data_IF_803010671530
#
_entry.id   IF_803010671530
#
_cell.length_a   1.000
_cell.length_b   1.000
_cell.length_c   1.000
_cell.angle_alpha   90.00
_cell.angle_beta   90.00
_cell.angle_gamma   90.00
#
_symmetry.space_group_name_H-M   'P 1'
#
loop_
_entity.id
_entity.type
_entity.pdbx_description
1 polymer ?
#
# COMPACT_ATOMS: atom_id res chain seq x y z
N UNK A 1 13.14 68.68 -34.65
CA UNK A 1 13.50 67.29 -36.32
C UNK A 1 13.38 65.90 -35.21
N UNK A 2 13.06 65.04 -35.57
CA UNK A 2 13.53 63.64 -35.25
C UNK A 2 13.83 62.89 -36.18
N UNK A 3 15.34 62.08 -36.13
CA UNK A 3 14.77 61.03 -36.19
C UNK A 3 14.70 59.71 -35.57
N UNK A 4 14.13 58.84 -35.82
CA UNK A 4 14.44 57.31 -35.88
C UNK A 4 15.10 56.39 -35.29
N UNK A 5 14.64 55.63 -34.47
CA UNK A 5 14.57 53.92 -33.95
C UNK A 5 15.63 53.32 -34.94
N UNK A 6 16.31 52.09 -34.65
CA UNK A 6 16.35 50.90 -35.13
C UNK A 6 15.66 49.60 -34.17
N UNK A 7 14.80 49.00 -34.47
CA UNK A 7 14.93 47.64 -34.30
C UNK A 7 15.37 46.72 -33.38
N UNK A 8 13.99 46.19 -32.29
CA UNK A 8 14.72 44.70 -31.89
C UNK A 8 14.21 43.79 -33.00
N UNK A 9 15.10 42.66 -32.87
CA UNK A 9 14.85 41.03 -32.81
C UNK A 9 14.92 40.62 -31.34
N UNK A 10 14.31 39.61 -30.92
CA UNK A 10 14.88 38.09 -31.08
C UNK A 10 15.16 37.72 -29.58
N UNK A 11 14.82 37.34 -28.35
CA UNK A 11 15.44 36.61 -27.78
C UNK A 11 14.15 35.03 -27.31
N UNK A 12 14.37 34.12 -27.32
CA UNK A 12 13.48 33.06 -27.99
C UNK A 12 12.45 32.51 -27.06
N UNK A 13 11.53 31.85 -27.98
CA UNK A 13 10.43 31.04 -26.60
C UNK A 13 10.98 29.88 -26.31
N UNK A 14 10.87 29.38 -25.20
CA UNK A 14 10.71 27.79 -24.80
C UNK A 14 12.09 27.41 -25.04
N UNK A 15 12.34 26.11 -23.52
CA UNK A 15 11.64 24.87 -23.64
C UNK A 15 11.14 24.38 -22.67
N UNK A 16 9.65 23.90 -22.80
CA UNK A 16 8.95 23.44 -21.77
C UNK A 16 8.67 21.86 -22.08
N UNK A 17 8.80 21.67 -23.24
CA UNK A 17 8.61 20.66 -23.71
C UNK A 17 9.15 19.37 -23.19
N UNK A 18 10.47 19.24 -22.84
CA UNK A 18 11.07 17.94 -22.50
C UNK A 18 10.92 16.74 -20.92
N UNK A 19 10.09 17.82 -20.38
CA UNK A 19 9.41 17.15 -19.16
C UNK A 19 8.38 16.59 -18.56
N UNK A 20 7.73 16.41 -20.29
CA UNK A 20 6.62 15.59 -20.50
C UNK A 20 6.96 13.97 -20.74
N UNK A 21 7.86 13.65 -21.77
CA UNK A 21 8.31 12.34 -22.43
C UNK A 21 8.68 11.60 -21.67
N UNK A 22 9.90 12.34 -20.54
CA UNK A 22 10.43 10.75 -19.60
C UNK A 22 9.41 10.42 -18.28
N UNK A 23 8.51 11.03 -17.93
CA UNK A 23 7.25 10.50 -17.11
C UNK A 23 6.42 9.61 -17.32
N UNK A 24 5.86 9.71 -18.57
CA UNK A 24 5.20 8.61 -19.77
C UNK A 24 5.66 7.57 -19.75
N UNK A 25 7.51 7.28 -19.95
CA UNK A 25 8.27 6.37 -19.98
C UNK A 25 8.60 5.68 -19.27
N UNK A 26 8.69 6.30 -18.22
CA UNK A 26 8.49 5.35 -17.10
C UNK A 26 7.53 4.72 -16.22
N UNK A 27 6.17 5.34 -16.07
CA UNK A 27 5.29 4.72 -15.94
C UNK A 27 4.78 3.64 -16.98
N UNK A 28 4.87 3.57 -18.02
CA UNK A 28 4.79 2.76 -18.98
C UNK A 28 5.84 1.40 -18.72
N UNK A 29 7.10 1.43 -18.10
CA UNK A 29 8.32 0.70 -18.24
C UNK A 29 8.09 -0.11 -16.58
N UNK A 30 6.89 0.99 -15.84
CA UNK A 30 6.65 0.41 -14.73
C UNK A 30 5.78 -0.64 -14.91
N UNK A 31 4.39 -0.28 -15.76
CA UNK A 31 3.49 -0.72 -15.98
C UNK A 31 3.60 -2.52 -16.26
N UNK A 32 4.60 -2.38 -17.67
CA UNK A 32 4.72 -3.51 -18.38
C UNK A 32 6.08 -4.93 -17.40
N UNK A 33 6.65 -4.04 -16.81
CA UNK A 33 7.34 -4.91 -15.28
C UNK A 33 6.55 -5.42 -14.52
N UNK A 34 5.09 -4.73 -14.43
CA UNK A 34 4.36 -5.38 -13.16
C UNK A 34 2.81 -6.44 -13.87
N UNK A 35 3.23 -6.05 -15.56
CA UNK A 35 2.27 -7.21 -15.89
C UNK A 35 2.94 -8.43 -16.27
N UNK A 36 4.37 -8.66 -16.53
CA UNK A 36 5.33 -9.38 -16.81
C UNK A 36 5.33 -10.28 -15.34
N UNK A 37 5.47 -9.65 -14.39
CA UNK A 37 5.43 -10.05 -13.23
C UNK A 37 3.91 -11.08 -12.54
N UNK A 38 2.68 -10.38 -13.19
CA UNK A 38 1.39 -10.50 -12.60
C UNK A 38 1.09 -11.71 -14.00
N UNK A 39 1.77 -12.22 -14.84
CA UNK A 39 2.02 -13.23 -16.31
C UNK A 39 2.66 -14.50 -15.97
N UNK A 40 3.75 -14.15 -14.97
CA UNK A 40 4.09 -15.30 -14.21
C UNK A 40 3.63 -16.46 -14.25
N UNK A 41 3.87 -17.82 -14.58
CA UNK A 41 3.02 -19.44 -14.18
C UNK A 41 3.03 -19.31 -12.90
N UNK A 42 4.68 -19.11 -12.45
CA UNK A 42 4.72 -19.19 -10.92
C UNK A 42 3.99 -18.77 -9.59
N UNK A 43 3.27 -17.48 -10.35
CA UNK A 43 2.38 -16.72 -9.25
C UNK A 43 0.96 -17.86 -9.09
N UNK A 44 0.47 -17.82 -10.18
CA UNK A 44 -1.05 -18.81 -11.00
C UNK A 44 -0.47 -20.25 -9.85
N UNK A 45 0.67 -21.26 -9.94
CA UNK A 45 1.26 -22.53 -9.06
C UNK A 45 0.91 -22.13 -8.14
N UNK A 46 1.47 -20.91 -7.55
CA UNK A 46 1.71 -20.56 -6.09
C UNK A 46 0.24 -20.19 -5.15
N UNK A 47 -0.96 -19.43 -5.82
CA UNK A 47 -2.15 -19.33 -5.59
C UNK A 47 -3.03 -20.76 -5.57
N UNK A 48 -2.58 -21.62 -6.25
CA UNK A 48 -3.14 -22.95 -6.19
C UNK A 48 -3.09 -24.04 -5.55
N UNK A 49 -1.67 -23.65 -4.53
CA UNK A 49 -1.23 -24.10 -3.56
C UNK A 49 -1.70 -24.33 -1.92
N UNK A 50 -2.97 -23.09 -2.21
CA UNK A 50 -3.24 -22.74 -0.80
C UNK A 50 -4.50 -23.70 -0.68
N UNK A 51 -4.62 -24.48 -0.25
CA UNK A 51 -5.79 -25.10 0.24
C UNK A 51 -6.97 -24.39 1.22
N UNK A 52 -7.60 -24.24 1.61
CA UNK A 52 -8.10 -23.55 2.80
C UNK A 52 -7.67 -24.30 4.07
N UNK A 53 -7.39 -25.02 4.40
CA UNK A 53 -6.45 -25.78 5.54
C UNK A 53 -5.33 -25.53 5.20
N UNK A 54 -4.49 -25.66 4.39
CA UNK A 54 -3.06 -25.16 4.52
C UNK A 54 -3.03 -24.20 5.14
N UNK A 55 -3.51 -23.22 4.74
CA UNK A 55 -3.75 -21.28 4.51
C UNK A 55 -3.54 -21.03 6.23
N UNK A 56 -4.41 -21.46 6.76
CA UNK A 56 -4.78 -21.05 8.62
C UNK A 56 -2.97 -22.09 9.16
N UNK A 57 -3.16 -23.12 8.87
CA UNK A 57 -1.70 -23.84 9.35
C UNK A 57 -0.58 -23.09 9.01
N UNK A 58 -0.29 -22.50 7.63
CA UNK A 58 1.14 -22.06 7.28
C UNK A 58 0.66 -20.25 8.11
N UNK A 59 -0.69 -19.90 8.37
CA UNK A 59 -0.70 -18.34 9.29
C UNK A 59 -0.14 -18.67 10.49
N UNK A 60 -0.81 -19.88 11.33
CA UNK A 60 -0.41 -19.83 12.73
C UNK A 60 1.35 -20.58 12.40
N UNK A 61 1.83 -21.24 11.52
CA UNK A 61 3.35 -21.17 11.82
C UNK A 61 4.25 -20.15 11.65
N UNK A 62 3.97 -19.16 10.57
CA UNK A 62 4.16 -17.95 10.62
C UNK A 62 4.02 -17.23 11.33
N UNK A 63 2.63 -16.89 12.71
CA UNK A 63 2.95 -16.49 13.47
C UNK A 63 3.87 -16.31 14.37
N UNK A 64 3.84 -17.59 14.58
CA UNK A 64 4.96 -18.99 15.78
C UNK A 64 5.91 -18.07 15.62
N UNK A 65 6.62 -18.00 14.23
CA UNK A 65 7.45 -18.09 13.81
C UNK A 65 8.18 -16.06 13.76
N UNK A 66 7.13 -15.40 13.53
CA UNK A 66 6.95 -14.06 13.95
C UNK A 66 7.57 -13.73 15.55
N UNK A 67 6.49 -14.24 16.21
CA UNK A 67 6.41 -13.87 17.69
C UNK A 67 8.16 -15.07 18.35
N UNK A 68 8.50 -15.90 17.93
CA UNK A 68 9.81 -15.73 18.37
C UNK A 68 10.91 -15.15 17.98
N UNK A 69 10.75 -14.48 16.37
CA UNK A 69 11.80 -13.27 16.19
C UNK A 69 11.26 -11.97 16.48
N UNK A 70 10.18 -11.80 17.19
CA UNK A 70 10.33 -10.42 18.24
C UNK A 70 11.92 -10.32 19.08
N UNK A 71 11.80 -11.52 19.88
CA UNK A 71 13.00 -11.30 21.10
C UNK A 71 14.28 -11.52 20.35
N UNK A 72 14.73 -11.88 18.89
CA UNK A 72 16.19 -11.38 18.20
C UNK A 72 16.35 -10.45 17.35
N UNK A 73 14.72 -10.31 16.63
CA UNK A 73 14.71 -8.75 15.37
C UNK A 73 13.01 -8.24 15.53
N UNK A 74 12.98 -7.28 16.63
CA UNK A 74 11.72 -6.98 16.51
C UNK A 74 11.01 -6.21 15.31
N UNK A 75 11.88 -5.64 14.42
CA UNK A 75 11.29 -5.47 12.91
C UNK A 75 10.50 -6.31 12.36
N UNK A 76 11.54 -7.52 12.15
CA UNK A 76 11.00 -8.75 11.07
C UNK A 76 9.86 -9.81 11.85
N UNK A 77 10.04 -9.60 13.29
CA UNK A 77 8.95 -10.40 13.96
C UNK A 77 7.90 -9.48 13.44
N UNK A 78 7.66 -8.38 14.07
CA UNK A 78 6.76 -7.13 13.91
C UNK A 78 5.90 -7.37 12.10
N UNK A 79 6.73 -7.21 11.25
CA UNK A 79 6.50 -7.08 9.91
C UNK A 79 6.05 -8.64 9.25
N UNK A 80 6.14 -9.81 10.33
CA UNK A 80 5.65 -11.00 10.10
C UNK A 80 4.25 -11.16 10.32
N UNK A 81 4.08 -10.41 11.74
CA UNK A 81 2.80 -10.82 12.27
C UNK A 81 1.71 -9.56 11.71
N UNK A 82 2.55 -8.46 11.42
CA UNK A 82 1.95 -7.55 10.88
C UNK A 82 0.38 -8.08 9.23
N UNK A 83 1.99 -8.82 8.76
CA UNK A 83 1.40 -9.38 7.56
C UNK A 83 0.53 -10.41 7.28
N UNK A 84 0.96 -11.18 8.76
CA UNK A 84 -0.84 -12.43 8.59
C UNK A 84 -1.69 -11.59 9.31
N UNK A 85 -1.58 -10.87 10.10
CA UNK A 85 -2.81 -9.74 10.98
C UNK A 85 -3.33 -9.09 10.02
N UNK A 86 -2.56 -8.73 9.04
CA UNK A 86 -3.60 -7.52 7.45
C UNK A 86 -4.04 -8.07 6.68
N UNK A 87 -3.45 -9.76 6.70
CA UNK A 87 -4.24 -10.60 5.59
C UNK A 87 -5.20 -10.95 6.15
N UNK A 88 -5.53 -11.48 7.26
CA UNK A 88 -6.69 -12.36 7.91
C UNK A 88 -7.96 -11.13 8.57
N UNK A 89 -7.21 -9.93 8.89
CA UNK A 89 -8.30 -9.09 9.37
C UNK A 89 -8.21 -7.75 8.28
N UNK A 90 -8.18 -7.84 6.79
CA UNK A 90 -8.23 -6.82 5.51
C UNK A 90 -10.04 -6.33 5.85
N UNK A 91 -10.86 -7.60 5.71
CA UNK A 91 -12.10 -7.55 5.49
C UNK A 91 -12.64 -6.40 6.45
N UNK A 92 -12.50 -7.26 7.78
CA UNK A 92 -13.30 -6.45 9.14
C UNK A 92 -13.06 -5.42 8.89
N UNK A 93 -11.71 -5.30 9.07
CA UNK A 93 -10.77 -3.61 9.03
C UNK A 93 -11.74 -2.51 7.93
N UNK A 94 -11.59 -3.18 6.72
CA UNK A 94 -12.36 -2.33 5.35
C UNK A 94 -14.03 -2.08 5.77
N UNK A 95 -14.55 -3.26 6.60
CA UNK A 95 -15.93 -2.92 6.80
C UNK A 95 -16.15 -2.01 8.09
N UNK A 96 -14.99 -1.90 8.59
CA UNK A 96 -15.06 -0.72 9.86
C UNK A 96 -14.91 0.45 9.47
N UNK A 97 -14.03 0.93 8.30
CA UNK A 97 -13.79 2.32 7.75
C UNK A 97 -15.17 2.47 6.98
N UNK A 98 -15.45 1.63 6.13
CA UNK A 98 -16.62 1.93 5.39
C UNK A 98 -18.09 2.14 6.45
N UNK A 99 -18.12 1.53 7.80
CA UNK A 99 -19.31 2.21 8.55
C UNK A 99 -18.24 2.91 9.74
N UNK A 100 -17.21 3.75 9.46
CA UNK A 100 -16.94 4.56 10.32
C UNK A 100 -17.81 5.78 10.77
N UNK A 101 -18.64 6.21 9.70
CA UNK A 101 -19.58 7.66 10.48
C UNK A 101 -21.05 7.16 11.06
N UNK A 102 -21.13 5.79 11.13
CA UNK A 102 -22.33 5.49 11.89
C UNK A 102 -21.61 5.28 13.28
N UNK A 103 -20.03 4.51 13.38
CA UNK A 103 -19.60 4.51 14.72
C UNK A 103 -19.33 6.27 15.15
N UNK A 104 -19.24 7.10 14.58
CA UNK A 104 -18.89 8.52 15.08
C UNK A 104 -20.73 8.97 15.25
N UNK A 105 -21.36 8.95 15.18
CA UNK A 105 -22.82 8.96 15.56
C UNK A 105 -23.42 8.58 16.83
N UNK A 106 -22.70 7.11 16.23
CA UNK A 106 -23.29 6.13 17.97
C UNK A 106 -22.24 6.50 19.27
N UNK A 107 -20.94 6.73 19.03
CA UNK A 107 -20.29 6.81 19.96
C UNK A 107 -19.74 8.10 20.31
N UNK A 108 -20.23 9.24 19.96
CA UNK A 108 -19.39 10.82 19.81
C UNK A 108 -17.92 10.95 19.16
N UNK A 109 -17.92 12.17 18.99
CA UNK A 109 -16.47 12.44 18.57
C UNK A 109 -15.33 12.36 19.42
N UNK A 110 -15.39 12.61 20.31
CA UNK A 110 -14.40 12.30 21.61
C UNK A 110 -14.09 11.44 21.74
N UNK A 111 -14.73 9.80 21.63
CA UNK A 111 -14.23 8.59 21.69
C UNK A 111 -13.56 8.11 20.82
N UNK A 112 -14.16 8.83 19.71
CA UNK A 112 -13.08 7.98 18.35
C UNK A 112 -11.88 9.04 18.31
N UNK A 113 -11.78 10.14 18.96
CA UNK A 113 -10.81 10.90 18.28
C UNK A 113 -9.75 10.18 19.59
N UNK A 114 -9.86 9.97 20.55
CA UNK A 114 -9.06 9.54 21.73
C UNK A 114 -8.64 7.98 20.82
N UNK A 115 -9.52 7.24 20.62
CA UNK A 115 -9.27 5.88 19.86
C UNK A 115 -8.16 6.15 18.26
N UNK A 116 -8.50 7.58 17.97
CA UNK A 116 -7.59 7.56 16.98
C UNK A 116 -6.38 8.15 17.20
N UNK A 117 -6.04 8.55 18.55
CA UNK A 117 -4.96 8.81 19.35
C UNK A 117 -3.90 7.51 20.11
N UNK A 118 -5.26 6.68 20.47
CA UNK A 118 -4.54 5.40 20.58
C UNK A 118 -3.87 4.22 19.76
N UNK A 119 -4.59 4.39 18.28
CA UNK A 119 -4.22 3.61 17.14
C UNK A 119 -2.89 4.16 16.76
N UNK A 120 -2.66 5.85 16.93
CA UNK A 120 -1.57 6.70 16.28
C UNK A 120 -0.08 6.40 17.06
N UNK A 121 -0.48 6.21 18.46
CA UNK A 121 0.71 5.71 19.49
C UNK A 121 1.37 4.36 19.32
N UNK A 122 -0.11 3.54 19.07
CA UNK A 122 0.58 1.98 18.89
C UNK A 122 1.05 2.15 17.22
N UNK A 123 1.11 2.88 16.58
CA UNK A 123 2.14 2.78 14.88
C UNK A 123 3.32 3.21 15.38
N UNK A 124 3.30 4.39 15.64
CA UNK A 124 4.46 4.76 16.18
C UNK A 124 5.63 3.77 17.01
N UNK A 125 5.24 3.06 17.92
CA UNK A 125 5.55 2.29 18.90
C UNK A 125 6.13 1.01 18.04
N UNK A 126 5.13 0.36 17.25
CA UNK A 126 4.74 -0.90 16.82
C UNK A 126 4.88 -0.52 14.85
N UNK A 127 5.80 0.30 14.43
CA UNK A 127 5.91 0.78 12.79
C UNK A 127 5.76 -0.47 11.48
N UNK A 128 6.21 -1.46 12.35
CA UNK A 128 6.86 -2.38 11.51
C UNK A 128 5.30 -3.35 10.86
N UNK A 129 4.95 -3.35 12.15
CA UNK A 129 3.13 -4.29 12.47
C UNK A 129 2.36 -3.60 11.05
N UNK A 130 2.19 -2.49 11.39
CA UNK A 130 1.38 -1.83 10.12
C UNK A 130 1.91 -1.51 8.99
N UNK A 131 3.62 -1.72 8.47
CA UNK A 131 4.29 -2.46 7.34
C UNK A 131 4.04 -3.06 6.75
N UNK A 132 3.70 -4.17 7.68
CA UNK A 132 3.59 -5.81 7.32
C UNK A 132 1.81 -5.57 6.89
N UNK A 133 1.29 -5.09 7.89
CA UNK A 133 -0.13 -5.32 7.46
C UNK A 133 -0.78 -4.54 6.13
N UNK A 134 -0.45 -2.90 6.32
CA UNK A 134 -1.02 -2.60 4.42
C UNK A 134 0.33 -3.03 3.53
N UNK A 135 1.06 -4.21 3.39
CA UNK A 135 2.17 -4.46 2.45
C UNK A 135 1.31 -5.79 2.46
N UNK A 136 0.14 -6.54 3.05
CA UNK A 136 -0.47 -7.94 3.29
C UNK A 136 -2.13 -7.03 2.64
N UNK A 137 -2.27 -6.25 3.06
CA UNK A 137 -3.71 -5.67 2.44
C UNK A 137 -3.67 -5.18 1.23
N UNK A 138 -2.73 -4.35 0.83
CA UNK A 138 -2.62 -4.21 -0.90
C UNK A 138 -2.13 -5.64 -1.32
N UNK A 139 -1.60 -6.17 -0.79
CA UNK A 139 -1.13 -7.67 -1.96
C UNK A 139 -2.41 -8.48 -2.18
N UNK A 140 -3.23 -8.50 -0.96
CA UNK A 140 -4.42 -9.16 -1.14
C UNK A 140 -5.80 -8.34 -1.89
N UNK A 141 -5.66 -7.04 -1.90
CA UNK A 141 -6.52 -6.23 -2.87
C UNK A 141 -5.73 -6.30 -4.08
N UNK A 142 -4.89 -6.63 -4.88
CA UNK A 142 -4.08 -7.30 -5.71
C UNK A 142 -5.01 -8.20 -6.40
N UNK A 143 -4.80 -8.90 -5.34
CA UNK A 143 -4.97 -10.54 -5.81
C UNK A 143 -6.12 -11.02 -6.55
N UNK A 144 -7.35 -10.21 -5.24
CA UNK A 144 -8.74 -10.47 -5.15
C UNK A 144 -9.67 -9.76 -5.84
N UNK A 145 -9.12 -8.29 -6.39
CA UNK A 145 -9.80 -7.25 -6.85
C UNK A 145 -10.08 -7.86 -8.43
N UNK A 146 -9.40 -9.09 -9.05
CA UNK A 146 -9.59 -9.28 -10.30
C UNK A 146 -10.61 -10.22 -10.25
N UNK A 147 -11.50 -10.61 -8.75
CA UNK A 147 -12.58 -11.53 -8.99
C UNK A 147 -13.74 -11.06 -8.80
N UNK A 148 -13.88 -9.48 -9.18
CA UNK A 148 -15.25 -8.76 -9.27
C UNK A 148 -15.34 -7.90 -10.42
N UNK A 149 -14.91 -8.64 -11.23
CA UNK A 149 -15.68 -7.86 -12.67
C UNK A 149 -16.45 -8.88 -13.52
#
# INVERSE_FOLDING_TARGET
MEPEKPKNPKNPEKPEEEKKENESSIQDKITDRFEDLKQSDNMKKMTSFIKSNTKDTVAYIALFVGILLLFFKEFWGGLIIGAVGGFYFADPIIHWIRNFQEYLEKEGLVKVLILFCVALGFLIIGPAFFLGAVAAIGIKFILIGEKKS
#
